data_IF_518466297654
#
_entry.id   IF_518466297654
#
_cell.length_a   1.000
_cell.length_b   1.000
_cell.length_c   1.000
_cell.angle_alpha   90.00
_cell.angle_beta   90.00
_cell.angle_gamma   90.00
#
_symmetry.space_group_name_H-M   'P 1'
#
loop_
_entity.id
_entity.type
_entity.pdbx_description
1 polymer ?
2 non-polymer ?
3 non-polymer ?
#
# COMPACT_ATOMS: atom_id res chain seq x y z
N UNK A 2 -14.53 -19.12 -5.16
CA UNK A 2 -15.37 -17.93 -5.46
C UNK A 2 -14.56 -16.87 -6.17
N UNK A 3 -15.25 -15.95 -6.84
CA UNK A 3 -14.58 -14.89 -7.57
C UNK A 3 -14.76 -13.58 -6.84
N UNK A 4 -13.76 -12.72 -6.92
CA UNK A 4 -13.84 -11.45 -6.24
C UNK A 4 -13.25 -10.31 -7.06
N UNK A 5 -13.58 -9.11 -6.66
CA UNK A 5 -13.05 -7.95 -7.35
C UNK A 5 -11.97 -7.36 -6.45
N UNK A 6 -10.71 -7.56 -6.86
CA UNK A 6 -9.54 -7.06 -6.15
C UNK A 6 -9.16 -5.67 -6.65
N UNK A 7 -8.88 -4.78 -5.72
CA UNK A 7 -8.48 -3.42 -6.07
C UNK A 7 -7.06 -3.29 -5.52
N UNK A 8 -6.07 -3.43 -6.41
CA UNK A 8 -4.67 -3.37 -6.03
C UNK A 8 -4.13 -1.96 -5.87
N UNK A 9 -3.75 -1.63 -4.65
CA UNK A 9 -3.23 -0.31 -4.33
C UNK A 9 -1.73 -0.29 -4.13
N UNK A 10 -1.04 0.48 -4.97
CA UNK A 10 0.42 0.64 -4.94
C UNK A 10 0.88 1.64 -3.87
N UNK A 11 2.18 1.61 -3.59
CA UNK A 11 2.74 2.53 -2.60
C UNK A 11 3.23 3.80 -3.30
N UNK A 12 3.62 4.79 -2.51
CA UNK A 12 4.12 6.05 -3.06
C UNK A 12 5.32 5.84 -3.98
N UNK A 13 5.55 6.83 -4.84
CA UNK A 13 6.65 6.82 -5.79
C UNK A 13 6.53 5.71 -6.83
N UNK A 14 5.47 4.91 -6.71
CA UNK A 14 5.20 3.81 -7.65
C UNK A 14 3.90 4.05 -8.44
N UNK A 15 3.43 3.01 -9.13
CA UNK A 15 2.21 3.09 -9.91
C UNK A 15 1.50 1.75 -9.96
N UNK A 16 0.48 1.64 -10.82
CA UNK A 16 -0.25 0.38 -10.95
C UNK A 16 0.67 -0.70 -11.53
N UNK A 17 1.64 -0.27 -12.33
CA UNK A 17 2.59 -1.18 -12.97
C UNK A 17 3.26 -2.21 -12.06
N UNK A 18 3.33 -1.93 -10.76
CA UNK A 18 3.97 -2.89 -9.86
C UNK A 18 3.12 -4.17 -9.78
N UNK A 19 1.92 -4.12 -10.33
CA UNK A 19 1.03 -5.27 -10.30
C UNK A 19 0.90 -5.91 -11.69
N UNK A 20 1.78 -5.52 -12.60
CA UNK A 20 1.70 -6.04 -13.95
C UNK A 20 1.76 -7.58 -14.03
N UNK A 21 2.32 -8.21 -13.02
CA UNK A 21 2.40 -9.67 -12.99
C UNK A 21 1.23 -10.28 -12.24
N UNK A 22 0.92 -9.75 -11.07
CA UNK A 22 -0.17 -10.27 -10.27
C UNK A 22 -1.53 -10.17 -10.98
N UNK A 23 -1.84 -9.00 -11.50
CA UNK A 23 -3.11 -8.77 -12.17
C UNK A 23 -3.51 -9.89 -13.15
N UNK A 24 -2.72 -10.09 -14.21
CA UNK A 24 -3.11 -11.15 -15.13
C UNK A 24 -3.27 -12.51 -14.48
N UNK A 25 -2.39 -12.85 -13.54
CA UNK A 25 -2.50 -14.15 -12.89
C UNK A 25 -3.81 -14.31 -12.12
N UNK A 26 -4.22 -13.25 -11.43
CA UNK A 26 -5.46 -13.25 -10.66
C UNK A 26 -6.67 -13.46 -11.58
N UNK A 27 -6.64 -12.85 -12.75
CA UNK A 27 -7.74 -12.99 -13.68
C UNK A 27 -7.74 -14.43 -14.20
N UNK A 28 -6.53 -14.98 -14.39
CA UNK A 28 -6.40 -16.35 -14.87
C UNK A 28 -7.11 -17.26 -13.90
N UNK A 29 -7.47 -16.72 -12.73
CA UNK A 29 -8.19 -17.47 -11.70
C UNK A 29 -9.68 -17.16 -11.75
N UNK A 30 -10.07 -16.20 -12.58
CA UNK A 30 -11.48 -15.86 -12.69
C UNK A 30 -11.90 -14.61 -11.93
N UNK A 31 -10.91 -13.87 -11.41
CA UNK A 31 -11.21 -12.67 -10.64
C UNK A 31 -11.22 -11.38 -11.46
N UNK A 32 -11.98 -10.41 -10.97
CA UNK A 32 -12.05 -9.10 -11.58
C UNK A 32 -10.99 -8.33 -10.82
N UNK A 33 -10.07 -7.71 -11.54
CA UNK A 33 -8.97 -6.99 -10.90
C UNK A 33 -8.81 -5.55 -11.38
N UNK A 34 -8.81 -4.62 -10.43
CA UNK A 34 -8.61 -3.21 -10.76
C UNK A 34 -7.29 -2.76 -10.15
N UNK A 35 -6.43 -2.18 -10.97
CA UNK A 35 -5.15 -1.67 -10.47
C UNK A 35 -5.13 -0.16 -10.71
N UNK A 36 -5.34 0.60 -9.64
CA UNK A 36 -5.39 2.05 -9.72
C UNK A 36 -4.07 2.80 -9.56
N UNK A 37 -4.02 3.97 -10.19
CA UNK A 37 -2.89 4.89 -10.12
C UNK A 37 -3.36 5.98 -9.18
N UNK A 38 -2.68 6.16 -8.05
CA UNK A 38 -3.05 7.22 -7.12
C UNK A 38 -2.55 8.56 -7.64
N UNK A 39 -3.02 9.67 -7.05
CA UNK A 39 -2.59 10.98 -7.52
C UNK A 39 -1.08 11.06 -7.74
N UNK A 40 -0.70 11.75 -8.82
CA UNK A 40 0.71 11.96 -9.18
C UNK A 40 1.54 10.68 -9.17
N UNK A 41 0.91 9.56 -9.49
CA UNK A 41 1.59 8.27 -9.52
C UNK A 41 1.30 7.59 -10.84
N UNK A 42 2.28 6.84 -11.34
CA UNK A 42 2.11 6.13 -12.60
C UNK A 42 1.92 7.12 -13.72
N UNK A 43 0.91 6.92 -14.55
CA UNK A 43 0.69 7.88 -15.63
C UNK A 43 -0.41 8.90 -15.26
N UNK A 44 -0.60 9.11 -13.97
CA UNK A 44 -1.59 10.09 -13.52
C UNK A 44 -1.03 11.42 -13.97
N UNK A 45 -1.88 12.29 -14.52
CA UNK A 45 -1.43 13.61 -15.00
C UNK A 45 -1.02 14.63 -13.95
N UNK A 46 -1.40 14.42 -12.70
CA UNK A 46 -1.03 15.35 -11.65
C UNK A 46 0.43 15.23 -11.20
N UNK A 47 0.96 16.30 -10.64
CA UNK A 47 2.33 16.30 -10.12
C UNK A 47 2.24 16.39 -8.60
N UNK A 48 3.17 15.75 -7.89
CA UNK A 48 3.13 15.75 -6.44
C UNK A 48 2.91 17.12 -5.77
N UNK A 49 3.51 18.16 -6.32
CA UNK A 49 3.39 19.50 -5.74
C UNK A 49 1.94 19.93 -5.66
N UNK A 50 1.06 19.30 -6.43
CA UNK A 50 -0.37 19.61 -6.42
C UNK A 50 -1.11 18.91 -5.29
N UNK A 51 -0.50 17.88 -4.71
CA UNK A 51 -1.13 17.12 -3.64
C UNK A 51 -0.74 17.68 -2.27
N UNK A 52 -1.72 17.81 -1.38
CA UNK A 52 -1.47 18.37 -0.06
C UNK A 52 -1.70 17.46 1.14
N UNK A 53 -2.08 16.21 0.88
CA UNK A 53 -2.32 15.25 1.95
C UNK A 53 -2.46 13.84 1.42
N UNK A 54 -2.43 12.89 2.33
CA UNK A 54 -2.56 11.49 1.98
C UNK A 54 -3.98 11.23 1.45
N UNK A 55 -4.93 12.00 1.97
CA UNK A 55 -6.32 11.86 1.55
C UNK A 55 -6.49 12.28 0.09
N UNK A 56 -5.84 13.38 -0.29
CA UNK A 56 -5.92 13.84 -1.67
C UNK A 56 -5.19 12.83 -2.53
N UNK A 57 -4.03 12.42 -2.06
CA UNK A 57 -3.21 11.44 -2.74
C UNK A 57 -4.07 10.20 -3.02
N UNK A 58 -4.95 9.88 -2.08
CA UNK A 58 -5.83 8.72 -2.17
C UNK A 58 -7.07 8.88 -3.07
N UNK A 59 -7.28 10.09 -3.60
CA UNK A 59 -8.42 10.39 -4.46
C UNK A 59 -8.90 9.27 -5.42
N UNK A 60 -8.06 8.84 -6.36
CA UNK A 60 -8.48 7.79 -7.29
C UNK A 60 -9.21 6.60 -6.65
N UNK A 61 -8.64 6.06 -5.58
CA UNK A 61 -9.24 4.93 -4.87
C UNK A 61 -10.64 5.30 -4.39
N UNK A 62 -10.74 6.47 -3.77
CA UNK A 62 -12.02 6.98 -3.26
C UNK A 62 -13.08 7.07 -4.34
N UNK A 63 -12.70 7.64 -5.48
CA UNK A 63 -13.61 7.82 -6.58
C UNK A 63 -13.98 6.47 -7.18
N UNK A 64 -13.04 5.53 -7.19
CA UNK A 64 -13.34 4.21 -7.72
C UNK A 64 -14.43 3.58 -6.88
N UNK A 65 -14.30 3.66 -5.55
CA UNK A 65 -15.27 3.11 -4.64
C UNK A 65 -16.63 3.79 -4.80
N UNK A 66 -16.62 5.13 -4.87
CA UNK A 66 -17.83 5.92 -5.03
C UNK A 66 -18.64 5.46 -6.24
N UNK A 67 -17.93 5.03 -7.28
CA UNK A 67 -18.57 4.59 -8.52
C UNK A 67 -19.13 3.17 -8.48
N UNK A 68 -18.84 2.43 -7.42
CA UNK A 68 -19.38 1.09 -7.32
C UNK A 68 -20.88 1.15 -7.06
N UNK A 69 -21.67 0.34 -7.79
CA UNK A 69 -23.12 0.32 -7.60
C UNK A 69 -23.47 -0.36 -6.27
N UNK A 70 -24.52 0.12 -5.60
CA UNK A 70 -24.93 -0.44 -4.32
C UNK A 70 -24.92 -1.97 -4.31
N UNK A 71 -24.33 -2.55 -3.27
CA UNK A 71 -24.30 -4.00 -3.16
C UNK A 71 -23.01 -4.69 -3.61
N UNK A 72 -22.20 -3.99 -4.39
CA UNK A 72 -20.94 -4.54 -4.88
C UNK A 72 -19.82 -4.31 -3.88
N UNK A 73 -19.16 -5.39 -3.47
CA UNK A 73 -18.06 -5.29 -2.52
C UNK A 73 -16.75 -5.69 -3.17
N UNK A 74 -15.67 -5.06 -2.76
CA UNK A 74 -14.35 -5.37 -3.30
C UNK A 74 -13.40 -5.73 -2.18
N UNK A 75 -12.24 -6.27 -2.55
CA UNK A 75 -11.21 -6.62 -1.59
C UNK A 75 -10.02 -5.73 -1.92
N UNK A 76 -9.68 -4.85 -0.99
CA UNK A 76 -8.56 -3.94 -1.19
C UNK A 76 -7.26 -4.62 -0.86
N UNK A 77 -6.27 -4.48 -1.73
CA UNK A 77 -4.95 -5.07 -1.51
C UNK A 77 -3.93 -3.95 -1.62
N UNK A 78 -3.34 -3.57 -0.49
CA UNK A 78 -2.35 -2.51 -0.50
C UNK A 78 -0.97 -3.02 -0.15
N UNK A 79 0.06 -2.39 -0.71
CA UNK A 79 1.43 -2.80 -0.44
C UNK A 79 2.22 -1.66 0.14
N UNK A 80 3.08 -1.99 1.10
CA UNK A 80 3.93 -1.01 1.74
C UNK A 80 3.16 0.19 2.36
N UNK A 81 3.15 1.34 1.70
CA UNK A 81 2.42 2.48 2.26
C UNK A 81 0.92 2.43 1.91
N UNK A 82 0.56 1.43 1.10
CA UNK A 82 -0.80 1.24 0.65
C UNK A 82 -1.84 1.05 1.75
N UNK A 83 -1.40 0.53 2.89
CA UNK A 83 -2.32 0.31 4.01
C UNK A 83 -2.97 1.60 4.49
N UNK A 84 -2.26 2.71 4.32
CA UNK A 84 -2.78 4.02 4.71
C UNK A 84 -3.93 4.44 3.80
N UNK A 85 -3.80 4.14 2.51
CA UNK A 85 -4.83 4.48 1.53
C UNK A 85 -6.07 3.66 1.89
N UNK A 86 -5.86 2.45 2.38
CA UNK A 86 -6.94 1.56 2.77
C UNK A 86 -7.73 2.12 3.97
N UNK A 87 -7.01 2.56 5.00
CA UNK A 87 -7.66 3.10 6.18
C UNK A 87 -8.48 4.35 5.81
N UNK A 88 -7.91 5.20 4.95
CA UNK A 88 -8.56 6.42 4.51
C UNK A 88 -9.87 6.09 3.79
N UNK A 89 -9.86 5.06 2.95
CA UNK A 89 -11.06 4.68 2.22
C UNK A 89 -12.06 3.97 3.12
N UNK A 90 -11.57 3.07 3.97
CA UNK A 90 -12.43 2.32 4.89
C UNK A 90 -13.28 3.23 5.77
N UNK A 91 -12.79 4.44 6.02
CA UNK A 91 -13.53 5.40 6.86
C UNK A 91 -14.51 6.19 6.01
N UNK A 92 -14.76 5.73 4.79
CA UNK A 92 -15.66 6.44 3.91
C UNK A 92 -16.51 5.48 3.09
N UNK A 93 -16.10 4.21 3.04
CA UNK A 93 -16.81 3.21 2.25
C UNK A 93 -16.70 1.81 2.81
N UNK A 94 -16.80 1.64 4.13
CA UNK A 94 -16.64 0.31 4.67
C UNK A 94 -17.67 -0.72 4.20
N UNK A 95 -18.90 -0.29 3.97
CA UNK A 95 -19.93 -1.21 3.52
C UNK A 95 -19.55 -1.88 2.19
N UNK A 96 -18.69 -1.20 1.43
CA UNK A 96 -18.26 -1.69 0.14
C UNK A 96 -17.02 -2.60 0.17
N UNK A 97 -16.35 -2.67 1.31
CA UNK A 97 -15.14 -3.48 1.43
C UNK A 97 -15.42 -4.82 2.09
N UNK A 98 -15.22 -5.90 1.33
CA UNK A 98 -15.45 -7.25 1.83
C UNK A 98 -14.33 -7.64 2.79
N UNK A 99 -13.13 -7.12 2.50
CA UNK A 99 -11.93 -7.36 3.30
C UNK A 99 -10.78 -6.52 2.74
N UNK A 100 -9.69 -6.45 3.51
CA UNK A 100 -8.51 -5.69 3.10
C UNK A 100 -7.22 -6.47 3.39
N UNK A 101 -6.46 -6.72 2.34
CA UNK A 101 -5.21 -7.46 2.47
C UNK A 101 -4.04 -6.50 2.50
N UNK A 102 -3.13 -6.71 3.45
CA UNK A 102 -1.94 -5.89 3.58
C UNK A 102 -0.77 -6.73 3.11
N UNK A 103 -0.10 -6.24 2.08
CA UNK A 103 1.04 -6.89 1.41
C UNK A 103 2.33 -6.15 1.80
N UNK A 104 3.05 -6.68 2.80
CA UNK A 104 4.28 -6.03 3.32
C UNK A 104 3.97 -4.55 3.50
N UNK A 105 2.79 -4.28 4.04
CA UNK A 105 2.31 -2.91 4.24
C UNK A 105 2.24 -2.40 5.67
N UNK A 106 1.96 -1.10 5.80
CA UNK A 106 1.81 -0.47 7.10
C UNK A 106 0.41 -0.77 7.61
N UNK A 107 0.29 -1.01 8.91
CA UNK A 107 -1.01 -1.34 9.50
C UNK A 107 -1.47 -0.29 10.50
N UNK A 108 -2.13 0.78 10.03
CA UNK A 108 -2.60 1.83 10.93
C UNK A 108 -3.64 1.27 11.92
N UNK A 109 -3.83 1.98 13.02
CA UNK A 109 -4.80 1.55 14.01
C UNK A 109 -5.72 2.71 14.33
N UNK A 110 -6.55 2.54 15.35
CA UNK A 110 -7.47 3.61 15.72
C UNK A 110 -7.14 4.29 17.06
N UNK A 111 -6.32 3.66 17.90
CA UNK A 111 -5.98 4.24 19.19
C UNK A 111 -4.89 5.33 19.11
N UNK A 112 -4.14 5.35 18.02
CA UNK A 112 -3.08 6.34 17.82
C UNK A 112 -3.33 7.22 16.60
N UNK A 113 -2.51 8.27 16.45
CA UNK A 113 -2.66 9.17 15.31
C UNK A 113 -2.35 8.44 14.00
N UNK A 114 -2.85 8.95 12.87
CA UNK A 114 -2.64 8.34 11.55
C UNK A 114 -1.18 8.18 11.12
N UNK A 115 -0.24 8.82 11.81
CA UNK A 115 1.17 8.71 11.45
C UNK A 115 1.95 7.70 12.30
N UNK A 116 1.31 7.26 13.38
CA UNK A 116 1.89 6.30 14.32
C UNK A 116 2.82 5.24 13.74
N UNK A 117 2.32 4.43 12.80
CA UNK A 117 3.13 3.38 12.21
C UNK A 117 4.17 3.91 11.23
N UNK A 118 3.91 5.09 10.68
CA UNK A 118 4.85 5.69 9.75
C UNK A 118 6.06 6.15 10.54
N UNK A 119 5.78 6.74 11.71
CA UNK A 119 6.83 7.22 12.58
C UNK A 119 7.68 6.06 13.07
N UNK A 120 7.02 4.96 13.42
CA UNK A 120 7.72 3.77 13.91
C UNK A 120 8.61 3.19 12.84
N UNK A 121 8.16 3.28 11.59
CA UNK A 121 8.96 2.74 10.50
C UNK A 121 10.26 3.52 10.38
N UNK A 122 10.14 4.84 10.48
CA UNK A 122 11.30 5.69 10.37
C UNK A 122 12.34 5.41 11.47
N UNK A 123 11.87 4.83 12.57
CA UNK A 123 12.73 4.48 13.69
C UNK A 123 13.53 3.24 13.36
N UNK A 124 12.85 2.25 12.77
CA UNK A 124 13.47 0.98 12.42
C UNK A 124 14.31 1.07 11.15
N UNK A 125 13.86 1.89 10.21
CA UNK A 125 14.56 2.08 8.94
C UNK A 125 14.83 3.56 8.74
N UNK A 126 15.83 4.09 9.44
CA UNK A 126 16.19 5.51 9.34
C UNK A 126 17.02 5.95 8.12
N UNK A 127 17.88 5.06 7.60
CA UNK A 127 18.75 5.40 6.47
C UNK A 127 18.27 4.93 5.09
N UNK A 128 17.63 5.84 4.37
CA UNK A 128 17.10 5.54 3.04
C UNK A 128 18.13 5.68 1.94
N UNK A 129 19.38 5.60 2.35
CA UNK A 129 20.51 5.66 1.45
C UNK A 129 20.52 6.85 0.48
N UNK A 130 20.60 6.56 -0.83
CA UNK A 130 20.66 7.59 -1.86
C UNK A 130 19.40 8.33 -2.23
N UNK A 131 18.34 8.16 -1.42
CA UNK A 131 17.08 8.84 -1.67
C UNK A 131 17.29 10.32 -1.40
N UNK A 132 16.67 11.15 -2.21
CA UNK A 132 16.79 12.59 -2.07
C UNK A 132 15.44 13.20 -1.73
N UNK A 133 15.48 14.32 -1.00
CA UNK A 133 14.25 15.01 -0.59
C UNK A 133 14.21 16.44 -1.05
N UNK A 134 13.04 17.06 -0.89
CA UNK A 134 12.83 18.44 -1.24
C UNK A 134 11.59 18.90 -0.50
N UNK A 135 11.25 20.17 -0.63
CA UNK A 135 10.06 20.67 0.03
C UNK A 135 9.28 21.59 -0.87
N UNK A 136 7.96 21.53 -0.75
CA UNK A 136 7.06 22.39 -1.50
C UNK A 136 5.97 22.79 -0.54
N UNK A 137 5.17 23.79 -0.88
CA UNK A 137 4.08 24.23 -0.01
C UNK A 137 2.70 24.01 -0.63
N UNK A 138 1.76 23.59 0.20
CA UNK A 138 0.39 23.36 -0.26
C UNK A 138 -0.57 23.62 0.89
N UNK A 139 -1.56 24.45 0.63
CA UNK A 139 -2.55 24.79 1.63
C UNK A 139 -1.92 25.24 2.94
N UNK A 140 -0.91 26.11 2.84
CA UNK A 140 -0.23 26.63 4.01
C UNK A 140 0.61 25.64 4.80
N UNK A 141 0.81 24.45 4.27
CA UNK A 141 1.60 23.44 4.95
C UNK A 141 2.86 23.16 4.15
N UNK A 142 3.96 22.91 4.84
CA UNK A 142 5.22 22.60 4.17
C UNK A 142 5.32 21.09 4.08
N UNK A 143 5.48 20.57 2.88
CA UNK A 143 5.56 19.14 2.69
C UNK A 143 6.93 18.67 2.19
N UNK A 144 7.40 17.57 2.79
CA UNK A 144 8.69 16.99 2.43
C UNK A 144 8.50 15.95 1.32
N UNK A 145 8.96 16.29 0.12
CA UNK A 145 8.83 15.36 -0.98
C UNK A 145 10.08 14.52 -1.10
N UNK A 146 9.95 13.34 -1.68
CA UNK A 146 11.13 12.47 -1.86
C UNK A 146 11.09 11.70 -3.18
N UNK A 147 12.28 11.33 -3.65
CA UNK A 147 12.39 10.52 -4.84
C UNK A 147 13.31 9.39 -4.41
N UNK A 148 12.79 8.16 -4.44
CA UNK A 148 13.55 6.98 -4.01
C UNK A 148 14.87 6.80 -4.75
N UNK A 149 15.95 6.58 -3.99
CA UNK A 149 17.27 6.37 -4.56
C UNK A 149 17.41 5.05 -5.29
N UNK A 150 18.09 5.09 -6.43
CA UNK A 150 18.30 3.88 -7.23
C UNK A 150 18.98 2.75 -6.47
N UNK A 151 19.98 3.06 -5.66
CA UNK A 151 20.64 2.01 -4.90
C UNK A 151 19.64 1.41 -3.92
N UNK A 152 18.86 2.25 -3.24
CA UNK A 152 17.86 1.79 -2.26
C UNK A 152 16.89 0.81 -2.91
N UNK A 153 16.44 1.16 -4.11
CA UNK A 153 15.51 0.32 -4.86
C UNK A 153 16.17 -1.02 -5.12
N UNK A 154 17.35 -0.99 -5.72
CA UNK A 154 18.11 -2.20 -6.03
C UNK A 154 18.39 -3.08 -4.81
N UNK A 155 18.93 -2.49 -3.74
CA UNK A 155 19.29 -3.23 -2.53
C UNK A 155 18.18 -3.59 -1.54
N UNK A 156 17.25 -2.68 -1.28
CA UNK A 156 16.21 -2.98 -0.29
C UNK A 156 14.79 -3.28 -0.77
N UNK A 157 14.42 -2.77 -1.94
CA UNK A 157 13.08 -3.00 -2.45
C UNK A 157 12.98 -4.12 -3.46
N UNK A 158 13.81 -4.07 -4.51
CA UNK A 158 13.84 -5.09 -5.56
C UNK A 158 14.96 -6.10 -5.33
N UNK A 159 15.36 -6.29 -4.07
CA UNK A 159 16.45 -7.20 -3.75
C UNK A 159 16.59 -8.44 -4.64
N UNK A 160 15.58 -9.31 -4.62
CA UNK A 160 15.66 -10.52 -5.41
C UNK A 160 14.95 -10.44 -6.77
N UNK A 161 14.53 -9.24 -7.15
CA UNK A 161 13.85 -9.08 -8.44
C UNK A 161 14.86 -9.07 -9.60
N UNK A 162 14.42 -9.57 -10.75
CA UNK A 162 15.29 -9.60 -11.92
C UNK A 162 15.66 -8.22 -12.43
N UNK A 163 16.80 -8.09 -13.14
CA UNK A 163 17.21 -6.79 -13.66
C UNK A 163 16.16 -6.12 -14.56
N UNK A 164 15.35 -6.93 -15.25
CA UNK A 164 14.31 -6.41 -16.12
C UNK A 164 13.18 -5.75 -15.32
N UNK A 165 12.99 -6.20 -14.08
CA UNK A 165 11.95 -5.64 -13.23
C UNK A 165 12.46 -4.39 -12.54
N UNK A 166 13.73 -4.44 -12.11
CA UNK A 166 14.37 -3.32 -11.43
C UNK A 166 14.43 -2.15 -12.41
N UNK A 167 14.68 -2.47 -13.67
CA UNK A 167 14.78 -1.47 -14.72
C UNK A 167 13.50 -0.64 -14.78
N UNK A 168 12.35 -1.32 -14.69
CA UNK A 168 11.05 -0.64 -14.70
C UNK A 168 10.95 0.42 -13.61
N UNK A 169 11.48 0.10 -12.43
CA UNK A 169 11.47 1.01 -11.28
C UNK A 169 12.28 2.27 -11.55
N UNK A 170 13.45 2.11 -12.16
CA UNK A 170 14.27 3.27 -12.47
C UNK A 170 13.66 4.13 -13.57
N UNK A 171 12.79 3.54 -14.39
CA UNK A 171 12.15 4.26 -15.46
C UNK A 171 10.76 4.75 -15.08
N UNK A 172 10.16 4.19 -14.02
CA UNK A 172 8.80 4.60 -13.69
C UNK A 172 8.56 5.31 -12.36
N UNK A 173 9.37 5.02 -11.35
CA UNK A 173 9.16 5.68 -10.06
C UNK A 173 9.29 7.19 -10.19
N UNK A 174 8.36 7.91 -9.58
CA UNK A 174 8.30 9.38 -9.64
C UNK A 174 8.43 10.03 -8.27
N UNK A 175 8.46 11.34 -8.23
CA UNK A 175 8.52 12.07 -6.96
C UNK A 175 7.28 11.72 -6.14
N UNK A 176 7.43 11.62 -4.84
CA UNK A 176 6.30 11.30 -4.00
C UNK A 176 6.41 11.94 -2.64
N UNK A 177 5.62 11.45 -1.69
CA UNK A 177 5.63 11.99 -0.35
C UNK A 177 4.89 11.10 0.65
N UNK A 178 5.34 11.13 1.90
CA UNK A 178 4.72 10.36 2.95
C UNK A 178 3.60 11.15 3.60
N UNK A 179 3.67 12.47 3.48
CA UNK A 179 2.66 13.35 4.06
C UNK A 179 2.60 13.07 5.56
N UNK A 180 3.75 12.65 6.10
CA UNK A 180 3.90 12.31 7.50
C UNK A 180 3.48 13.42 8.48
N UNK A 181 3.93 14.65 8.24
CA UNK A 181 3.58 15.75 9.12
C UNK A 181 2.09 16.06 9.01
N UNK A 182 1.50 15.79 7.85
CA UNK A 182 0.08 16.05 7.67
C UNK A 182 -0.73 14.97 8.39
N UNK A 183 -0.25 13.73 8.32
CA UNK A 183 -0.91 12.59 8.96
C UNK A 183 -0.99 12.79 10.45
N UNK A 184 0.05 13.40 11.00
CA UNK A 184 0.15 13.70 12.42
C UNK A 184 -1.02 14.56 12.91
N UNK A 185 -1.46 15.47 12.05
CA UNK A 185 -2.56 16.37 12.39
C UNK A 185 -3.91 15.91 11.87
N UNK A 186 -3.94 14.82 11.10
CA UNK A 186 -5.18 14.29 10.56
C UNK A 186 -5.98 13.62 11.67
N UNK A 187 -7.32 13.54 11.52
CA UNK A 187 -8.20 12.90 12.52
C UNK A 187 -7.86 11.41 12.61
N UNK A 188 -8.12 10.80 13.77
CA UNK A 188 -7.84 9.38 13.92
C UNK A 188 -8.81 8.61 13.06
N UNK A 189 -8.37 7.45 12.58
CA UNK A 189 -9.23 6.60 11.78
C UNK A 189 -10.27 6.10 12.78
N UNK A 190 -11.51 6.01 12.34
CA UNK A 190 -12.61 5.57 13.19
C UNK A 190 -12.67 4.07 13.42
N UNK A 191 -13.29 3.67 14.52
CA UNK A 191 -13.44 2.26 14.84
C UNK A 191 -14.63 1.67 14.10
N UNK A 192 -15.59 2.54 13.78
CA UNK A 192 -16.81 2.12 13.07
C UNK A 192 -16.54 1.81 11.60
N UNK A 193 -15.65 2.58 10.99
CA UNK A 193 -15.32 2.35 9.59
C UNK A 193 -14.13 1.43 9.41
N UNK A 194 -12.94 2.03 9.40
CA UNK A 194 -11.70 1.30 9.23
C UNK A 194 -11.55 0.16 10.27
N UNK A 195 -12.07 0.39 11.46
CA UNK A 195 -11.97 -0.63 12.50
C UNK A 195 -12.80 -1.88 12.27
N UNK A 196 -13.96 -1.73 11.63
CA UNK A 196 -14.84 -2.84 11.40
C UNK A 196 -14.43 -3.82 10.31
N UNK A 197 -13.59 -3.37 9.37
CA UNK A 197 -13.21 -4.24 8.26
C UNK A 197 -12.24 -5.39 8.58
N UNK A 198 -12.49 -6.55 7.98
CA UNK A 198 -11.63 -7.71 8.15
C UNK A 198 -10.28 -7.35 7.53
N UNK A 199 -9.21 -7.57 8.31
CA UNK A 199 -7.86 -7.25 7.87
C UNK A 199 -6.94 -8.46 7.81
N UNK A 200 -6.41 -8.75 6.61
CA UNK A 200 -5.51 -9.89 6.43
C UNK A 200 -4.10 -9.35 6.17
N UNK A 201 -3.19 -9.72 7.06
CA UNK A 201 -1.80 -9.25 6.98
C UNK A 201 -0.87 -10.28 6.33
N UNK A 202 -0.27 -9.87 5.21
CA UNK A 202 0.65 -10.72 4.45
C UNK A 202 2.08 -10.18 4.47
N UNK A 203 3.04 -11.01 4.85
CA UNK A 203 4.42 -10.54 4.90
C UNK A 203 5.46 -11.65 4.78
N UNK A 204 6.72 -11.25 4.65
CA UNK A 204 7.84 -12.16 4.57
C UNK A 204 8.97 -11.61 5.45
N UNK A 205 9.62 -12.47 6.23
CA UNK A 205 10.69 -11.99 7.10
C UNK A 205 11.97 -11.74 6.31
N UNK A 206 11.86 -11.74 4.98
CA UNK A 206 13.00 -11.49 4.09
C UNK A 206 12.98 -10.08 3.49
N UNK A 207 12.01 -9.28 3.92
CA UNK A 207 11.84 -7.89 3.48
C UNK A 207 13.00 -7.01 4.01
N UNK A 208 13.82 -6.48 3.09
CA UNK A 208 14.97 -5.66 3.45
C UNK A 208 14.72 -4.21 3.86
N UNK A 209 13.46 -3.81 3.94
CA UNK A 209 13.13 -2.45 4.36
C UNK A 209 12.05 -2.49 5.45
N UNK A 210 10.98 -3.23 5.20
CA UNK A 210 9.94 -3.38 6.19
C UNK A 210 10.40 -4.58 7.00
N UNK A 211 11.51 -4.38 7.72
CA UNK A 211 12.14 -5.42 8.53
C UNK A 211 11.20 -6.11 9.52
N UNK A 212 11.51 -7.38 9.86
CA UNK A 212 10.72 -8.21 10.79
C UNK A 212 10.31 -7.50 12.09
N UNK A 213 11.27 -6.83 12.71
CA UNK A 213 11.01 -6.11 13.94
C UNK A 213 9.83 -5.16 13.79
N UNK A 214 9.76 -4.48 12.65
CA UNK A 214 8.68 -3.53 12.38
C UNK A 214 7.36 -4.25 12.09
N UNK A 215 7.40 -5.19 11.15
CA UNK A 215 6.20 -5.95 10.79
C UNK A 215 5.65 -6.76 11.96
N UNK A 216 6.53 -7.36 12.75
CA UNK A 216 6.08 -8.11 13.91
C UNK A 216 5.50 -7.12 14.91
N UNK A 217 6.14 -5.96 15.02
CA UNK A 217 5.70 -4.90 15.91
C UNK A 217 4.28 -4.48 15.51
N UNK A 218 4.02 -4.44 14.21
CA UNK A 218 2.70 -4.06 13.70
C UNK A 218 1.60 -5.05 14.01
N UNK A 219 1.92 -6.34 14.00
CA UNK A 219 0.95 -7.38 14.27
C UNK A 219 0.57 -7.38 15.76
N UNK A 220 1.54 -7.11 16.63
CA UNK A 220 1.28 -7.07 18.06
C UNK A 220 0.47 -5.83 18.42
N UNK A 221 0.79 -4.72 17.76
CA UNK A 221 0.11 -3.46 18.01
C UNK A 221 -1.35 -3.46 17.64
N UNK A 222 -1.65 -4.08 16.50
CA UNK A 222 -3.01 -4.16 16.00
C UNK A 222 -3.19 -5.58 15.46
N UNK A 223 -3.80 -6.46 16.23
CA UNK A 223 -3.99 -7.86 15.84
C UNK A 223 -4.82 -8.10 14.57
N UNK A 224 -4.18 -8.52 13.47
CA UNK A 224 -4.88 -8.79 12.21
C UNK A 224 -5.84 -9.98 12.35
N UNK A 225 -6.83 -10.06 11.47
CA UNK A 225 -7.80 -11.16 11.50
C UNK A 225 -7.18 -12.45 11.00
N UNK A 226 -6.23 -12.33 10.09
CA UNK A 226 -5.57 -13.49 9.54
C UNK A 226 -4.17 -13.07 9.10
N UNK A 227 -3.17 -13.85 9.50
CA UNK A 227 -1.79 -13.55 9.14
C UNK A 227 -1.24 -14.62 8.22
N UNK A 228 -0.58 -14.21 7.14
CA UNK A 228 0.02 -15.15 6.19
C UNK A 228 1.48 -14.78 6.04
N UNK A 229 2.36 -15.74 6.34
CA UNK A 229 3.79 -15.52 6.24
C UNK A 229 4.39 -16.25 5.04
N UNK A 230 4.73 -15.50 4.00
CA UNK A 230 5.32 -16.09 2.81
C UNK A 230 6.79 -16.40 3.13
N UNK A 231 7.26 -17.56 2.66
CA UNK A 231 8.65 -17.98 2.87
C UNK A 231 9.51 -17.58 1.69
N UNK A 232 10.55 -16.81 1.95
CA UNK A 232 11.45 -16.38 0.89
C UNK A 232 11.12 -15.02 0.31
N UNK A 233 11.39 -14.85 -0.99
CA UNK A 233 11.12 -13.58 -1.65
C UNK A 233 11.72 -12.35 -0.98
N UNK A 234 11.16 -11.19 -1.30
CA UNK A 234 11.62 -9.91 -0.77
C UNK A 234 10.44 -8.97 -0.51
N UNK A 235 10.69 -7.67 -0.51
CA UNK A 235 9.63 -6.70 -0.29
C UNK A 235 8.54 -6.79 -1.34
N UNK A 236 8.96 -7.01 -2.55
CA UNK A 236 8.01 -7.06 -3.61
C UNK A 236 7.65 -8.48 -3.95
N UNK A 237 6.83 -9.05 -3.08
CA UNK A 237 6.34 -10.42 -3.18
C UNK A 237 5.43 -10.62 -4.40
N UNK A 238 4.77 -9.56 -4.83
CA UNK A 238 3.91 -9.64 -6.00
C UNK A 238 4.74 -9.80 -7.26
N UNK A 239 6.06 -9.74 -7.12
CA UNK A 239 6.97 -9.93 -8.25
C UNK A 239 7.77 -11.20 -8.00
N UNK A 240 8.30 -11.34 -6.79
CA UNK A 240 9.13 -12.51 -6.46
C UNK A 240 8.35 -13.74 -6.05
N UNK A 241 7.11 -13.57 -5.59
CA UNK A 241 6.31 -14.70 -5.16
C UNK A 241 4.87 -14.59 -5.63
N UNK A 242 4.67 -14.03 -6.82
CA UNK A 242 3.35 -13.84 -7.40
C UNK A 242 2.42 -15.05 -7.21
N UNK A 243 2.81 -16.22 -7.72
CA UNK A 243 2.00 -17.42 -7.59
C UNK A 243 1.48 -17.61 -6.17
N UNK A 244 2.39 -17.58 -5.19
CA UNK A 244 2.02 -17.75 -3.78
C UNK A 244 0.95 -16.73 -3.35
N UNK A 245 1.26 -15.44 -3.56
CA UNK A 245 0.35 -14.34 -3.22
C UNK A 245 -1.04 -14.63 -3.77
N UNK A 246 -1.11 -14.93 -5.07
CA UNK A 246 -2.38 -15.24 -5.70
C UNK A 246 -3.10 -16.40 -4.99
N UNK A 247 -2.33 -17.37 -4.50
CA UNK A 247 -2.91 -18.51 -3.77
C UNK A 247 -3.61 -18.02 -2.52
N UNK A 248 -2.98 -17.07 -1.84
CA UNK A 248 -3.52 -16.49 -0.62
C UNK A 248 -4.73 -15.64 -0.94
N UNK A 249 -4.63 -14.84 -1.99
CA UNK A 249 -5.74 -13.99 -2.33
C UNK A 249 -6.97 -14.83 -2.63
N UNK A 250 -6.75 -16.01 -3.22
CA UNK A 250 -7.85 -16.90 -3.56
C UNK A 250 -8.51 -17.38 -2.28
N UNK A 251 -7.68 -17.78 -1.32
CA UNK A 251 -8.19 -18.26 -0.04
C UNK A 251 -8.99 -17.17 0.64
N UNK A 252 -8.53 -15.93 0.51
CA UNK A 252 -9.20 -14.78 1.11
C UNK A 252 -10.55 -14.57 0.44
N UNK A 253 -10.58 -14.64 -0.88
CA UNK A 253 -11.81 -14.48 -1.64
C UNK A 253 -12.81 -15.55 -1.24
N UNK A 254 -12.31 -16.72 -0.85
CA UNK A 254 -13.18 -17.81 -0.45
C UNK A 254 -13.63 -17.69 1.00
N UNK A 255 -12.99 -16.79 1.74
CA UNK A 255 -13.32 -16.61 3.14
C UNK A 255 -14.13 -15.36 3.45
N UNK A 256 -13.87 -14.27 2.73
CA UNK A 256 -14.55 -13.02 2.99
C UNK A 256 -15.33 -12.48 1.79
N UNK A 257 -16.55 -12.04 2.05
CA UNK A 257 -17.41 -11.49 1.00
C UNK A 257 -18.49 -10.57 1.57
#
# INVERSE_FOLDING_TARGET
MAFAHFVLIHTICHGAWIWHKLKPLLEALGHKVTALDLAASGVDPRQIEEIGSFDEYSEPLLTFLEALPPGEKVILVGESCGGLNIAIAADKYCEKIAAAVFHNSVLPDTEHCPSYVVDKLMEVFPDWKDTTYFTYTKDGKEITGLKLGFTLLRENLYTLCGPEEYELAKMLTRKGSLFQNILAKRPFFTKEGYGSIKKIYVWTDQDEIFLPEFQLWQIENYKPDKVYKVEGGDHLLQLTKTKEIAEILQEVADTYN
#
